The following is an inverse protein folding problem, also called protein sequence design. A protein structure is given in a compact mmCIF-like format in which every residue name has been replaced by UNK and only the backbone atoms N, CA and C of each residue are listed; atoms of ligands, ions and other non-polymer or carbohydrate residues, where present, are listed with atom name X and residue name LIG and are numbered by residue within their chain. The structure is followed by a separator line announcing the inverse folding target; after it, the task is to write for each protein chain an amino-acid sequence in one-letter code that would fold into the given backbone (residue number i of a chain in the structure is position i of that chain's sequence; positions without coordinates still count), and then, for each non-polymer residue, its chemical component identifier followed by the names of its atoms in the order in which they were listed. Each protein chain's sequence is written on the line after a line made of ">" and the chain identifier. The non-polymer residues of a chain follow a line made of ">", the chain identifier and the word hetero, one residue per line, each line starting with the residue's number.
data_IF_167662559608
#
_entry.id   IF_167662559608
#
_cell.length_a   1.000
_cell.length_b   1.000
_cell.length_c   1.000
_cell.angle_alpha   90.00
_cell.angle_beta   90.00
_cell.angle_gamma   90.00
#
_symmetry.space_group_name_H-M   'P 1'
#
loop_
_entity.id
_entity.type
_entity.pdbx_description
1 polymer ?
#
# COMPACT_ATOMS: atom_id res chain seq x y z
N UNK A 1 -7.76 14.39 -2.69
CA UNK A 1 -8.01 13.35 -1.46
C UNK A 1 -6.28 12.95 -1.79
N UNK A 2 -6.37 12.44 -0.46
CA UNK A 2 -4.81 11.51 -0.68
C UNK A 2 -4.96 10.14 -0.07
N UNK A 3 -4.52 9.14 -1.03
CA UNK A 3 -4.77 7.46 -0.75
C UNK A 3 -3.39 6.99 -0.50
N UNK A 4 -3.68 5.69 0.23
CA UNK A 4 -2.52 4.78 0.36
C UNK A 4 -3.27 3.63 -0.68
N UNK A 5 -3.06 3.11 -1.58
CA UNK A 5 -3.58 1.80 -2.33
C UNK A 5 -2.06 1.16 -2.96
N UNK A 6 -1.73 0.19 -3.25
CA UNK A 6 -1.39 -0.88 -4.41
C UNK A 6 -1.44 -0.33 -5.72
N UNK A 7 0.22 -0.10 -6.02
CA UNK A 7 0.40 -0.21 -7.35
C UNK A 7 0.92 -1.26 -7.74
N UNK A 8 0.85 -2.31 -8.93
CA UNK A 8 1.09 -3.56 -9.56
C UNK A 8 2.51 -3.25 -10.04
N UNK A 9 3.14 -4.01 -9.83
CA UNK A 9 4.52 -4.35 -10.32
C UNK A 9 4.52 -5.93 -10.43
N UNK A 10 5.94 -6.16 -11.30
CA UNK A 10 5.99 -7.31 -11.83
C UNK A 10 5.87 -7.25 -13.06
N UNK A 11 5.90 -9.09 -13.65
CA UNK A 11 5.05 -10.04 -14.88
C UNK A 11 3.47 -10.09 -14.83
N UNK A 12 3.32 -10.53 -16.05
CA UNK A 12 1.93 -10.49 -16.28
C UNK A 12 1.06 -11.88 -15.53
N UNK A 13 2.17 -13.05 -15.08
CA UNK A 13 1.63 -13.92 -14.39
C UNK A 13 2.18 -13.81 -12.66
N UNK A 14 2.67 -12.97 -12.62
CA UNK A 14 3.91 -12.87 -11.46
C UNK A 14 3.77 -11.59 -10.67
N UNK A 15 2.43 -11.00 -10.44
CA UNK A 15 1.98 -9.49 -9.70
C UNK A 15 2.89 -9.21 -8.62
N UNK A 16 3.11 -8.53 -8.27
CA UNK A 16 4.01 -7.46 -6.91
C UNK A 16 3.22 -6.30 -7.07
N UNK A 17 3.27 -6.04 -5.23
CA UNK A 17 2.71 -4.84 -5.15
C UNK A 17 3.48 -3.82 -4.34
N UNK A 18 3.57 -2.72 -4.62
CA UNK A 18 4.12 -1.63 -3.52
C UNK A 18 2.86 -0.92 -3.03
N UNK A 19 2.65 -0.43 -1.92
CA UNK A 19 2.18 0.59 -1.10
C UNK A 19 2.38 1.44 -1.29
N UNK A 20 1.96 2.47 -1.68
CA UNK A 20 1.82 3.57 -2.33
C UNK A 20 1.13 4.71 -1.72
N UNK A 21 1.02 5.72 -1.05
CA UNK A 21 0.63 7.42 -0.96
C UNK A 21 0.51 8.45 -2.56
N UNK A 22 -1.02 8.18 -2.60
CA UNK A 22 -0.94 8.96 -3.87
C UNK A 22 -2.07 9.61 -3.72
N UNK A 23 -1.89 10.99 -4.65
CA UNK A 23 -3.86 11.53 -4.53
C UNK A 23 -4.43 11.01 -5.97
N UNK A 24 -5.76 11.00 -5.08
CA UNK A 24 -6.46 9.72 -5.87
C UNK A 24 -6.57 10.20 -7.33
N UNK A 25 -6.30 11.57 -8.14
CA UNK A 25 -6.54 11.83 -8.88
C UNK A 25 -5.44 11.36 -10.23
N UNK A 26 -4.76 10.69 -9.81
CA UNK A 26 -3.42 9.66 -10.14
C UNK A 26 -3.98 8.95 -10.97
N UNK A 27 -3.55 7.82 -12.11
CA UNK A 27 -3.77 6.81 -12.43
C UNK A 27 -3.30 5.86 -11.44
N UNK A 28 -3.81 5.01 -11.28
CA UNK A 28 -3.56 3.64 -10.49
C UNK A 28 -2.18 3.26 -10.76
N UNK A 29 -1.72 2.97 -11.65
CA UNK A 29 -0.17 2.40 -11.74
C UNK A 29 0.77 4.11 -12.17
N UNK A 30 -0.17 5.14 -11.85
CA UNK A 30 1.16 6.10 -12.50
C UNK A 30 1.56 6.65 -11.32
N UNK A 31 2.09 7.93 -10.93
CA UNK A 31 2.86 8.28 -10.48
C UNK A 31 2.22 7.99 -8.94
N UNK A 32 3.22 8.45 -7.68
CA UNK A 32 2.59 8.64 -6.24
C UNK A 32 3.48 9.61 -5.63
N UNK A 33 3.13 9.97 -4.30
CA UNK A 33 4.05 10.95 -3.38
C UNK A 33 5.20 9.95 -2.95
N UNK A 34 5.11 8.91 -2.14
CA UNK A 34 5.54 8.17 -1.43
C UNK A 34 5.41 6.39 -1.46
N UNK A 35 6.30 5.90 -1.64
CA UNK A 35 6.38 4.54 -1.51
C UNK A 35 6.47 4.04 0.46
N UNK A 36 6.07 3.55 0.88
CA UNK A 36 5.89 3.34 2.50
C UNK A 36 5.69 1.65 2.51
N UNK A 37 5.64 0.50 1.59
CA UNK A 37 5.66 -0.48 1.69
C UNK A 37 5.93 -1.08 0.79
N UNK A 38 5.72 -2.72 0.30
CA UNK A 38 5.13 -3.50 -0.36
C UNK A 38 4.49 -5.16 0.18
N UNK A 39 4.21 -5.69 -1.30
CA UNK A 39 3.17 -6.66 -0.73
C UNK A 39 3.67 -7.67 -1.84
N UNK A 40 3.91 -8.80 -1.61
CA UNK A 40 4.26 -9.90 -2.59
C UNK A 40 3.24 -11.10 -1.94
N UNK A 41 2.04 -11.35 -2.76
CA UNK A 41 1.31 -12.43 -2.79
C UNK A 41 1.77 -13.67 -3.46
N UNK A 42 2.68 -13.92 -3.85
CA UNK A 42 3.51 -14.76 -4.87
C UNK A 42 3.93 -16.00 -3.59
N UNK A 43 4.59 -14.96 -2.57
CA UNK A 43 5.15 -16.42 -1.41
C UNK A 43 3.91 -17.02 -0.58
N UNK A 44 4.84 -18.15 -0.06
CA UNK A 44 3.73 -18.49 1.01
C UNK A 44 4.16 -18.68 2.45
N UNK A 45 3.90 -17.87 3.31
CA UNK A 45 2.71 -17.05 3.35
C UNK A 45 2.69 -16.06 2.72
N UNK A 46 1.89 -14.81 1.77
CA UNK A 46 2.20 -13.54 1.83
C UNK A 46 3.04 -13.53 2.40
N UNK A 47 4.45 -12.17 1.76
CA UNK A 47 5.05 -11.31 2.09
C UNK A 47 4.00 -9.87 2.03
N UNK A 48 4.01 -9.00 3.42
CA UNK A 48 3.95 -8.06 3.57
C UNK A 48 4.52 -7.12 4.53
N UNK A 49 5.20 -6.42 4.15
CA UNK A 49 6.28 -4.86 4.56
C UNK A 49 6.17 -3.39 4.48
N UNK A 50 5.97 -3.45 5.84
CA UNK A 50 5.56 -1.70 5.43
C UNK A 50 5.80 -0.84 6.93
N UNK A 51 6.32 0.30 6.52
CA UNK A 51 7.01 1.09 7.12
C UNK A 51 5.52 1.97 8.15
N UNK A 52 5.77 1.41 9.55
CA UNK A 52 4.61 1.60 10.21
C UNK A 52 4.69 2.81 10.73
N UNK A 53 5.70 3.68 10.80
CA UNK A 53 5.83 5.59 11.07
C UNK A 53 5.41 6.23 9.86
N UNK A 54 5.82 5.58 8.86
CA UNK A 54 4.69 6.63 7.43
C UNK A 54 4.07 5.71 7.62
N UNK A 55 2.86 5.08 7.64
CA UNK A 55 1.85 4.84 7.42
C UNK A 55 1.11 5.69 8.36
N UNK A 56 1.38 5.60 9.68
CA UNK A 56 0.87 5.89 10.93
C UNK A 56 1.22 7.46 10.82
N UNK A 57 1.63 8.33 10.44
CA UNK A 57 1.98 9.48 9.79
C UNK A 57 0.81 10.13 9.10
N UNK A 58 0.70 9.53 7.58
CA UNK A 58 0.08 9.49 6.29
C UNK A 58 -1.42 9.16 6.76
N UNK A 59 -1.51 8.42 7.34
CA UNK A 59 -2.96 7.84 8.76
C UNK A 59 -3.45 9.29 8.99
N UNK A 60 -2.65 9.90 10.28
CA UNK A 60 -2.75 10.97 10.70
C UNK A 60 -2.97 12.23 10.05
N UNK A 61 -2.79 12.36 9.15
CA UNK A 61 -2.70 13.41 7.82
C UNK A 61 -3.71 13.40 7.06
N UNK A 62 -4.84 12.36 7.29
CA UNK A 62 -5.67 12.41 6.50
C UNK A 62 -5.83 11.55 5.32
N UNK A 63 -4.69 10.49 5.25
CA UNK A 63 -4.73 9.20 3.98
C UNK A 63 -5.83 8.45 4.40
N UNK A 64 -6.28 8.19 3.11
CA UNK A 64 -7.42 7.14 3.23
C UNK A 64 -7.07 6.06 2.63
N UNK A 65 -6.73 4.79 3.47
CA UNK A 65 -6.12 3.62 2.40
C UNK A 65 -7.83 2.75 2.01
N UNK A 66 -7.12 1.97 1.00
CA UNK A 66 -7.79 1.19 -0.18
C UNK A 66 -8.63 -0.03 0.92
N UNK A 67 -9.33 -0.99 0.49
CA UNK A 67 -9.68 -2.02 1.48
C UNK A 67 -8.83 -2.68 1.56
N UNK A 68 -7.91 -3.06 0.42
CA UNK A 68 -7.03 -4.16 1.11
C UNK A 68 -6.08 -4.02 1.56
N UNK A 69 -5.50 -1.94 0.99
CA UNK A 69 -4.34 -1.86 2.13
C UNK A 69 -5.20 -1.64 3.25
N UNK A 70 -5.95 -1.55 3.94
CA UNK A 70 -6.51 -1.31 5.52
C UNK A 70 -6.75 -2.75 5.82
N UNK A 71 -7.02 -3.97 5.31
CA UNK A 71 -6.74 -4.88 5.62
C UNK A 71 -5.11 -5.54 5.51
N UNK A 72 -4.21 -4.96 4.75
CA UNK A 72 -3.09 -5.02 5.16
C UNK A 72 -2.23 -4.49 6.12
N UNK A 73 -2.60 -3.49 6.64
CA UNK A 73 -2.69 -2.53 7.73
C UNK A 73 -3.05 -3.46 8.89
N UNK A 74 -4.06 -4.05 9.77
CA UNK A 74 -4.22 -4.39 10.31
C UNK A 74 -3.93 -6.12 10.27
N UNK A 75 -4.09 -6.54 9.59
CA UNK A 75 -2.39 -7.16 9.61
C UNK A 75 -1.50 -7.61 9.98
N UNK A 76 -0.98 -6.14 10.04
CA UNK A 76 0.22 -6.17 10.19
C UNK A 76 0.88 -5.18 11.52
N UNK A 77 -0.82 -5.17 12.31
CA UNK A 77 -0.51 -4.86 13.51
C UNK A 77 -0.55 -3.34 13.93
N UNK A 78 -0.78 -2.06 12.63
CA UNK A 78 -0.51 -1.00 12.41
C UNK A 78 -1.57 -0.75 12.29
N UNK A 79 -2.85 -0.73 12.37
CA UNK A 79 -3.94 -0.23 12.57
C UNK A 79 -5.01 -1.46 13.75
N UNK A 80 -5.72 -0.73 14.39
CA UNK A 80 -6.99 -2.23 14.93
C UNK A 80 -7.84 -2.36 13.70
#
# INVERSE_FOLDING_TARGET
>A
MVKIRLRRMGAKKAPFYRIVVADSRYPRNGRFIEEIGYYNPLTNPATVKIDAEKAKQWLNNGAQPTETVKALLKKSGIVD
#
